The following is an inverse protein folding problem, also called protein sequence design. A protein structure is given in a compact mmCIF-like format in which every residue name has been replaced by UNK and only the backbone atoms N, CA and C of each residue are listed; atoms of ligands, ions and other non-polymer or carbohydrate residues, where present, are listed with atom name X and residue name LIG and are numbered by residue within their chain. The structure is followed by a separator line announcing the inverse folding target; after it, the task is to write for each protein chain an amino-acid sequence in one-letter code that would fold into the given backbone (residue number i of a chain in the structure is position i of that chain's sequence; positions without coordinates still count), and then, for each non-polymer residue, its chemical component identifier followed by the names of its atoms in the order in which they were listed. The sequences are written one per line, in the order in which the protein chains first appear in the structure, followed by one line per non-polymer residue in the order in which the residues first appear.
data_IF_900072046660
#
_entry.id   IF_900072046660
#
_cell.length_a   1.000
_cell.length_b   1.000
_cell.length_c   1.000
_cell.angle_alpha   90.00
_cell.angle_beta   90.00
_cell.angle_gamma   90.00
#
_symmetry.space_group_name_H-M   'P 1'
#
loop_
_entity.id
_entity.type
_entity.pdbx_description
1 polymer ?
#
# COMPACT_ATOMS: atom_id res chain seq x y z
N UNK A 1 -16.61 -18.75 -23.52
CA UNK A 1 -15.90 -18.10 -24.11
C UNK A 1 -16.21 -16.62 -24.18
N UNK A 2 -17.59 -16.60 -25.04
CA UNK A 2 -18.03 -15.62 -25.44
C UNK A 2 -18.55 -14.39 -24.01
N UNK A 3 -18.78 -14.75 -22.55
CA UNK A 3 -18.77 -14.11 -21.68
C UNK A 3 -17.43 -13.11 -21.37
N UNK A 4 -16.00 -13.74 -21.74
CA UNK A 4 -15.23 -13.29 -21.74
C UNK A 4 -14.93 -12.14 -22.86
N UNK A 5 -15.27 -12.12 -23.91
CA UNK A 5 -15.16 -11.10 -24.86
C UNK A 5 -15.95 -9.51 -24.86
N UNK A 6 -16.65 -10.43 -24.38
CA UNK A 6 -17.75 -8.22 -23.37
C UNK A 6 -16.83 -8.01 -22.35
N UNK A 7 -15.84 -8.25 -22.25
CA UNK A 7 -14.64 -7.46 -21.13
C UNK A 7 -13.76 -7.36 -22.08
N UNK A 8 -13.82 -7.05 -23.33
CA UNK A 8 -13.14 -6.22 -23.88
C UNK A 8 -11.40 -6.75 -24.36
N UNK A 9 -10.94 -6.16 -24.30
CA UNK A 9 -8.93 -6.37 -24.93
C UNK A 9 -8.82 -7.46 -23.82
N UNK A 10 -9.19 -7.36 -22.46
CA UNK A 10 -8.29 -8.34 -21.47
C UNK A 10 -9.04 -9.71 -21.71
N UNK A 11 -10.53 -9.77 -22.00
CA UNK A 11 -10.86 -10.90 -22.25
C UNK A 11 -10.74 -11.49 -23.21
N UNK A 12 -10.48 -11.18 -24.24
CA UNK A 12 -10.11 -11.54 -25.38
C UNK A 12 -8.47 -12.61 -25.35
N UNK A 13 -7.32 -11.32 -24.77
CA UNK A 13 -6.66 -12.09 -24.01
C UNK A 13 -6.12 -12.92 -23.55
N UNK A 14 -6.95 -13.30 -22.20
CA UNK A 14 -7.24 -14.36 -21.94
C UNK A 14 -8.41 -15.45 -22.41
N UNK A 15 -9.09 -15.82 -23.18
CA UNK A 15 -9.67 -16.49 -24.24
C UNK A 15 -8.41 -17.14 -24.90
N UNK A 16 -7.34 -16.04 -25.48
CA UNK A 16 -6.00 -16.82 -26.55
C UNK A 16 -5.48 -17.41 -25.57
N UNK A 17 -4.85 -17.26 -24.20
CA UNK A 17 -4.13 -17.60 -23.48
C UNK A 17 -4.06 -18.94 -23.01
N UNK A 18 -5.89 -18.77 -22.48
CA UNK A 18 -6.60 -20.57 -22.27
C UNK A 18 -6.69 -21.19 -23.52
N UNK A 19 -6.64 -21.14 -24.84
CA UNK A 19 -6.84 -21.28 -26.04
C UNK A 19 -5.58 -22.41 -26.04
N UNK A 20 -4.70 -21.83 -26.00
CA UNK A 20 -3.15 -22.27 -26.07
C UNK A 20 -2.70 -23.49 -25.19
N UNK A 21 -3.05 -22.99 -24.32
CA UNK A 21 -2.70 -23.33 -23.36
C UNK A 21 -3.68 -25.04 -22.82
N UNK A 22 -4.65 -24.89 -23.00
CA UNK A 22 -5.18 -26.12 -23.52
C UNK A 22 -5.10 -27.52 -24.31
N UNK A 23 -4.51 -27.34 -25.69
CA UNK A 23 -3.57 -27.79 -26.18
C UNK A 23 -2.45 -28.16 -26.49
N UNK A 24 -1.75 -29.58 -26.20
CA UNK A 24 -0.22 -29.20 -26.06
C UNK A 24 0.43 -29.27 -27.91
N UNK A 25 -0.62 -29.48 -28.58
CA UNK A 25 -0.16 -29.08 -30.31
C UNK A 25 -0.66 -27.33 -30.33
N UNK A 26 -1.23 -26.85 -30.01
CA UNK A 26 -1.50 -25.18 -30.23
C UNK A 26 -0.53 -24.22 -29.54
N UNK A 27 0.20 -25.57 -28.41
CA UNK A 27 1.49 -24.67 -27.44
C UNK A 27 2.49 -24.74 -28.20
N UNK A 28 2.61 -25.87 -29.02
CA UNK A 28 4.08 -26.19 -29.77
C UNK A 28 4.27 -25.49 -31.06
N UNK A 29 2.54 -25.08 -30.94
CA UNK A 29 2.84 -24.07 -32.36
C UNK A 29 2.88 -22.44 -32.00
N UNK A 30 2.67 -22.41 -30.93
CA UNK A 30 3.10 -21.05 -30.40
C UNK A 30 4.33 -20.95 -29.95
N UNK A 31 5.08 -21.61 -29.24
CA UNK A 31 6.67 -22.04 -28.91
C UNK A 31 7.73 -21.66 -30.20
N UNK A 32 7.30 -22.40 -31.30
CA UNK A 32 7.85 -22.07 -32.88
C UNK A 32 7.58 -20.77 -33.34
N UNK A 33 6.50 -20.03 -33.12
CA UNK A 33 6.59 -18.26 -33.49
C UNK A 33 6.78 -17.26 -32.31
N UNK A 34 6.99 -17.88 -31.07
CA UNK A 34 7.66 -16.99 -29.54
C UNK A 34 9.26 -17.31 -29.42
N UNK A 35 9.38 -18.01 -30.02
CA UNK A 35 11.04 -18.53 -29.80
C UNK A 35 11.20 -19.00 -28.56
N UNK A 36 10.28 -20.30 -28.17
CA UNK A 36 10.51 -20.73 -27.32
C UNK A 36 10.25 -20.41 -25.84
N UNK A 37 9.33 -19.15 -25.90
CA UNK A 37 8.51 -18.50 -24.60
C UNK A 37 7.00 -18.85 -24.28
N UNK A 38 6.86 -18.64 -23.44
CA UNK A 38 5.15 -19.08 -22.89
C UNK A 38 4.49 -18.38 -22.26
N UNK A 39 3.46 -18.06 -22.71
CA UNK A 39 2.70 -16.93 -22.40
C UNK A 39 2.01 -17.29 -20.83
N UNK A 40 2.02 -16.51 -19.89
CA UNK A 40 1.91 -16.39 -18.57
C UNK A 40 -0.13 -16.05 -18.37
N UNK A 41 -0.74 -17.32 -17.48
CA UNK A 41 -1.76 -17.33 -17.41
C UNK A 41 -2.62 -16.51 -16.00
N UNK A 42 -3.30 -15.51 -16.57
CA UNK A 42 -4.33 -15.08 -15.16
C UNK A 42 -4.68 -16.15 -14.29
N UNK A 43 -4.73 -15.71 -12.93
CA UNK A 43 -5.41 -16.69 -12.14
C UNK A 43 -6.34 -16.18 -10.92
N UNK A 44 -7.45 -16.75 -10.50
CA UNK A 44 -8.02 -15.94 -9.59
C UNK A 44 -8.14 -16.23 -8.02
N UNK A 45 -6.95 -16.80 -7.85
CA UNK A 45 -5.99 -16.96 -6.63
C UNK A 45 -4.57 -16.27 -6.60
N UNK A 46 -3.98 -16.32 -7.62
CA UNK A 46 -2.53 -15.66 -7.62
C UNK A 46 -2.54 -14.07 -8.03
N UNK A 47 -2.35 -13.28 -6.78
CA UNK A 47 -1.99 -12.04 -6.77
C UNK A 47 -0.99 -11.59 -7.71
N UNK A 48 -1.34 -10.39 -8.81
CA UNK A 48 -0.82 -9.99 -9.89
C UNK A 48 -0.77 -10.91 -11.04
N UNK A 49 -1.72 -11.51 -11.27
CA UNK A 49 -1.65 -12.64 -12.20
C UNK A 49 -1.53 -12.07 -13.65
N UNK A 50 -2.84 -10.91 -13.39
CA UNK A 50 -3.37 -9.98 -14.66
C UNK A 50 -2.40 -9.17 -14.92
N UNK A 51 -1.26 -8.91 -14.11
CA UNK A 51 -0.15 -7.65 -14.30
C UNK A 51 0.67 -8.80 -15.06
N UNK A 52 1.33 -10.21 -14.75
CA UNK A 52 2.18 -10.75 -15.11
C UNK A 52 2.05 -11.36 -16.78
N UNK A 53 0.33 -11.46 -16.50
CA UNK A 53 -0.06 -11.68 -18.05
C UNK A 53 0.19 -11.19 -19.24
N UNK A 54 -0.21 -10.05 -18.88
CA UNK A 54 0.02 -8.57 -19.70
C UNK A 54 1.29 -8.13 -19.90
N UNK A 55 2.26 -8.09 -19.18
CA UNK A 55 3.77 -8.31 -19.61
C UNK A 55 4.54 -9.24 -20.49
N UNK A 56 4.29 -10.24 -20.33
CA UNK A 56 4.46 -11.45 -20.98
C UNK A 56 3.74 -11.54 -22.57
N UNK A 57 2.46 -11.16 -22.58
CA UNK A 57 1.72 -10.65 -23.80
C UNK A 57 2.14 -9.83 -24.80
N UNK A 58 2.80 -8.08 -23.70
CA UNK A 58 2.97 -7.40 -24.81
C UNK A 58 4.29 -7.73 -25.20
N UNK A 59 5.06 -8.35 -24.51
CA UNK A 59 6.32 -8.95 -25.19
C UNK A 59 6.32 -9.64 -26.45
N UNK A 60 5.35 -10.54 -26.12
CA UNK A 60 5.00 -11.32 -27.18
C UNK A 60 3.96 -10.59 -28.66
N UNK A 61 3.64 -9.72 -28.28
CA UNK A 61 2.64 -9.10 -29.43
C UNK A 61 2.86 -9.70 -31.37
N UNK A 62 4.23 -10.06 -31.27
CA UNK A 62 4.62 -10.30 -32.50
C UNK A 62 4.37 -11.84 -33.13
N UNK A 63 4.22 -12.73 -31.77
CA UNK A 63 3.90 -13.63 -32.16
C UNK A 63 3.11 -14.60 -31.54
N UNK A 64 2.25 -13.21 -30.83
CA UNK A 64 0.65 -13.55 -30.76
C UNK A 64 -0.55 -13.42 -32.00
N UNK A 65 0.39 -12.27 -32.76
CA UNK A 65 -0.63 -11.59 -34.23
C UNK A 65 0.37 -12.63 -35.14
N UNK A 66 1.52 -13.49 -35.07
CA UNK A 66 1.98 -14.27 -36.04
C UNK A 66 1.10 -15.54 -35.85
N UNK A 67 0.76 -15.92 -34.42
CA UNK A 67 -0.22 -16.81 -34.31
C UNK A 67 -1.68 -17.03 -34.91
N UNK A 68 -1.86 -16.04 -35.10
CA UNK A 68 -3.42 -15.61 -35.79
C UNK A 68 -2.99 -15.49 -37.26
N UNK A 69 -2.24 -14.85 -37.95
CA UNK A 69 -1.97 -15.31 -39.24
C UNK A 69 -1.51 -16.59 -39.71
N UNK A 70 -1.03 -17.50 -38.99
CA UNK A 70 -0.28 -18.82 -39.74
C UNK A 70 -1.51 -20.04 -39.30
N UNK A 71 -2.32 -19.56 -38.18
CA UNK A 71 -2.95 -21.01 -37.43
C UNK A 71 -4.40 -20.68 -36.69
N UNK A 72 -4.82 -19.46 -37.32
CA UNK A 72 -6.45 -19.28 -36.77
C UNK A 72 -6.74 -20.26 -36.98
N UNK A 73 -7.87 -20.77 -36.19
CA UNK A 73 -8.69 -21.72 -35.85
C UNK A 73 -9.97 -20.64 -35.63
N UNK A 74 -10.98 -21.43 -36.38
CA UNK A 74 -12.51 -20.62 -35.66
C UNK A 74 -12.84 -20.39 -34.01
N UNK A 75 -12.02 -21.27 -33.49
CA UNK A 75 -12.54 -21.07 -32.05
C UNK A 75 -11.75 -20.02 -31.47
N UNK A 76 -11.04 -19.69 -31.70
CA UNK A 76 -10.24 -18.27 -31.65
C UNK A 76 -10.51 -16.86 -32.13
N UNK A 77 -10.60 -17.08 -33.70
CA UNK A 77 -10.75 -16.26 -34.28
C UNK A 77 -11.52 -14.68 -33.69
N UNK A 78 -12.08 -14.86 -32.70
CA UNK A 78 -13.06 -14.04 -31.77
C UNK A 78 -12.36 -13.11 -30.92
N UNK A 79 -10.73 -13.54 -30.85
CA UNK A 79 -10.25 -13.18 -29.84
C UNK A 79 -8.85 -12.84 -30.33
N UNK A 80 -8.95 -12.51 -31.55
CA UNK A 80 -7.94 -11.76 -32.23
C UNK A 80 -7.68 -9.95 -31.57
N UNK A 81 -6.20 -9.71 -31.45
CA UNK A 81 -6.57 -8.36 -30.77
C UNK A 81 -5.98 -7.01 -31.88
N UNK A 82 -6.85 -5.64 -31.66
CA UNK A 82 -6.64 -5.20 -32.97
C UNK A 82 -5.46 -4.02 -32.39
N UNK A 83 -4.81 -3.16 -33.29
CA UNK A 83 -4.08 -2.26 -32.60
C UNK A 83 -4.09 -1.31 -31.61
N UNK A 84 -5.98 -1.14 -31.41
CA UNK A 84 -6.86 -0.04 -30.47
C UNK A 84 -6.37 -0.77 -29.73
N UNK A 85 -7.27 -2.44 -29.10
CA UNK A 85 -6.65 -3.15 -28.25
C UNK A 85 -5.51 -3.64 -27.26
N UNK A 86 -4.60 -3.45 -28.38
CA UNK A 86 -2.79 -3.24 -27.51
C UNK A 86 -2.47 -2.19 -27.02
N UNK A 87 -2.81 -0.95 -27.25
CA UNK A 87 -2.81 0.10 -26.25
C UNK A 87 -4.40 0.57 -25.19
N UNK A 88 -4.94 -0.41 -25.31
CA UNK A 88 -5.69 -0.85 -23.78
C UNK A 88 -4.99 -1.60 -23.43
N UNK A 89 -4.48 -2.52 -23.58
CA UNK A 89 -3.85 -3.30 -22.64
C UNK A 89 -2.47 -3.09 -21.93
N UNK A 90 -1.66 -1.67 -23.08
CA UNK A 90 -0.69 -1.36 -22.63
C UNK A 90 -1.34 -0.03 -21.39
N UNK A 91 -2.42 0.40 -21.52
CA UNK A 91 -2.89 1.76 -20.39
C UNK A 91 -3.24 0.94 -19.39
N UNK A 92 -3.57 -0.31 -19.51
CA UNK A 92 -4.04 -1.62 -18.10
C UNK A 92 -2.93 -1.71 -17.64
N UNK A 93 -1.79 -2.53 -18.66
CA UNK A 93 -0.40 -3.17 -17.50
C UNK A 93 0.15 -1.74 -16.88
N UNK A 94 0.71 -0.58 -17.73
CA UNK A 94 0.81 0.62 -16.87
C UNK A 94 0.19 0.23 -15.72
N UNK A 95 -1.09 0.80 -15.37
CA UNK A 95 -1.63 1.12 -14.10
C UNK A 95 -1.01 -0.12 -13.36
N UNK A 96 -1.36 -1.37 -13.48
CA UNK A 96 -0.87 -2.91 -12.74
C UNK A 96 0.01 -2.88 -12.38
N UNK A 97 0.92 -2.13 -12.96
CA UNK A 97 2.62 -2.08 -12.33
C UNK A 97 3.08 -1.54 -11.26
N UNK A 98 1.98 -0.36 -11.29
CA UNK A 98 2.08 0.66 -9.84
C UNK A 98 1.15 -0.30 -8.94
N UNK A 99 -0.07 -0.70 -8.70
CA UNK A 99 -0.41 -1.50 -7.96
C UNK A 99 0.40 -2.97 -7.56
N UNK A 100 1.02 -3.30 -8.55
CA UNK A 100 2.19 -4.52 -8.46
C UNK A 100 3.47 -3.94 -7.11
N UNK A 101 3.73 -2.60 -7.55
CA UNK A 101 4.99 -1.94 -6.91
C UNK A 101 5.11 -1.92 -5.42
N UNK A 102 4.08 -1.27 -5.38
CA UNK A 102 3.29 -0.85 -4.48
C UNK A 102 2.91 -2.21 -3.29
N UNK A 103 2.58 -3.14 -3.87
CA UNK A 103 1.86 -4.92 -3.11
C UNK A 103 3.85 -5.27 -2.67
N UNK A 104 4.12 -5.46 -3.66
CA UNK A 104 6.03 -5.58 -3.14
C UNK A 104 6.40 -4.70 -2.42
N UNK A 105 6.36 -3.59 -2.74
CA UNK A 105 6.93 -2.84 -1.21
C UNK A 105 6.41 -3.01 0.04
N UNK A 106 5.00 -4.20 0.65
CA UNK A 106 4.51 -3.94 1.12
C UNK A 106 4.21 -5.34 1.72
N UNK A 107 5.55 -6.21 0.79
CA UNK A 107 5.42 -7.65 1.18
C UNK A 107 6.59 -8.29 1.83
N UNK A 108 6.62 -9.33 2.89
CA UNK A 108 7.63 -9.64 3.39
C UNK A 108 7.74 -8.69 5.21
N UNK A 109 8.69 -9.17 6.09
CA UNK A 109 8.34 -9.49 7.28
C UNK A 109 8.83 -7.67 7.74
N UNK A 110 8.93 -7.34 7.21
CA UNK A 110 9.66 -5.11 6.96
C UNK A 110 8.65 -4.86 7.15
N UNK A 111 7.37 -5.00 6.17
CA UNK A 111 6.09 -4.45 5.88
C UNK A 111 5.26 -4.07 7.29
N UNK A 112 5.67 -3.16 7.82
CA UNK A 112 4.87 -2.68 9.14
C UNK A 112 3.40 -2.06 8.76
N UNK A 113 2.90 -2.00 9.54
CA UNK A 113 1.37 -1.10 9.75
C UNK A 113 1.00 0.47 9.26
N UNK A 114 2.47 0.94 9.61
CA UNK A 114 2.26 2.47 9.41
C UNK A 114 2.03 2.62 8.01
N UNK A 115 2.93 1.75 6.90
CA UNK A 115 3.52 1.94 5.76
C UNK A 115 1.92 1.35 4.89
N UNK A 116 0.76 1.00 5.82
CA UNK A 116 -0.96 0.97 4.82
C UNK A 116 -1.58 2.23 4.53
N UNK A 117 -1.41 3.06 5.41
CA UNK A 117 -2.67 4.09 4.84
C UNK A 117 -1.26 4.64 3.92
N UNK A 118 -0.17 5.37 4.10
CA UNK A 118 0.69 5.67 3.19
C UNK A 118 0.60 4.86 1.29
N UNK A 119 0.22 3.99 1.76
CA UNK A 119 0.25 3.01 0.30
C UNK A 119 -0.64 3.04 0.17
N UNK A 120 -2.21 3.23 0.73
CA UNK A 120 -3.32 3.24 0.31
C UNK A 120 -3.99 4.83 -0.27
N UNK A 121 -3.18 6.07 0.47
CA UNK A 121 -2.68 7.19 0.08
C UNK A 121 -2.61 7.39 -1.21
N UNK A 122 -1.09 6.63 -1.78
CA UNK A 122 -0.90 6.75 -2.97
C UNK A 122 -1.23 6.45 -3.71
N UNK A 123 -1.75 5.13 -3.80
CA UNK A 123 -2.85 4.39 -4.73
C UNK A 123 -3.96 4.98 -5.20
N UNK A 124 -4.74 5.80 -4.24
CA UNK A 124 -5.63 6.31 -4.64
C UNK A 124 -5.44 8.20 -5.37
N UNK A 125 -4.25 8.43 -5.21
CA UNK A 125 -3.92 9.19 -5.94
C UNK A 125 -3.84 8.99 -7.43
N UNK A 126 -2.67 7.89 -7.27
CA UNK A 126 -2.94 7.13 -8.75
C UNK A 126 -3.86 7.07 -9.44
N UNK A 127 -5.10 6.36 -8.91
CA UNK A 127 -6.52 6.25 -9.29
C UNK A 127 -6.75 8.06 -9.92
N UNK A 128 -6.98 8.49 -8.54
CA UNK A 128 -7.27 10.21 -9.53
C UNK A 128 -6.92 10.76 -10.24
N UNK A 129 -5.26 10.75 -10.47
CA UNK A 129 -4.88 11.23 -11.69
C UNK A 129 -4.94 10.49 -12.76
N UNK A 130 -5.48 9.42 -12.88
CA UNK A 130 -5.86 8.16 -14.13
C UNK A 130 -7.03 8.57 -14.05
N UNK A 131 -7.98 8.67 -13.54
CA UNK A 131 -9.75 9.33 -13.64
C UNK A 131 -9.29 10.81 -14.14
N UNK A 132 -8.45 11.67 -13.98
CA UNK A 132 -8.31 13.11 -14.69
C UNK A 132 -8.10 12.75 -16.01
N UNK A 133 -6.72 12.34 -16.23
CA UNK A 133 -6.36 11.84 -17.57
C UNK A 133 -6.67 10.95 -18.45
N UNK A 134 -7.92 10.61 -17.55
CA UNK A 134 -8.80 9.31 -18.71
C UNK A 134 -10.40 9.85 -19.12
N UNK A 135 -10.62 11.20 -18.29
CA UNK A 135 -12.07 11.79 -18.36
C UNK A 135 -13.03 11.53 -19.25
N UNK A 136 -12.49 11.67 -20.71
CA UNK A 136 -13.61 11.40 -21.99
C UNK A 136 -12.84 10.12 -22.67
N UNK A 137 -12.35 9.15 -22.14
CA UNK A 137 -11.87 7.85 -22.62
C UNK A 137 -12.91 6.73 -21.95
N UNK A 138 -13.98 6.12 -23.05
CA UNK A 138 -15.05 5.71 -22.11
C UNK A 138 -14.61 4.47 -21.74
N UNK A 139 -13.30 3.77 -22.29
CA UNK A 139 -12.80 2.41 -21.91
C UNK A 139 -11.79 2.58 -20.24
N UNK A 140 -11.09 4.01 -20.18
CA UNK A 140 -10.64 3.36 -19.19
C UNK A 140 -11.20 4.21 -17.86
N UNK A 141 -12.00 5.47 -18.05
CA UNK A 141 -12.39 6.15 -16.98
C UNK A 141 -13.46 5.35 -16.57
N UNK A 142 -14.05 4.11 -16.93
CA UNK A 142 -14.88 3.35 -15.91
C UNK A 142 -13.95 2.40 -15.02
N UNK A 143 -13.22 2.11 -15.74
CA UNK A 143 -11.90 1.04 -15.11
C UNK A 143 -11.60 1.67 -13.80
N UNK A 144 -11.01 2.84 -13.93
CA UNK A 144 -10.41 3.63 -13.04
C UNK A 144 -11.35 4.07 -11.74
N UNK A 145 -12.17 4.63 -12.41
CA UNK A 145 -13.89 4.50 -11.32
C UNK A 145 -14.00 3.81 -10.59
N UNK A 146 -14.32 2.38 -11.25
CA UNK A 146 -14.10 0.91 -10.36
C UNK A 146 -13.09 0.44 -9.69
N UNK A 147 -11.84 0.90 -9.80
CA UNK A 147 -11.01 0.23 -8.51
C UNK A 147 -10.55 1.36 -7.58
N UNK A 148 -10.68 2.73 -8.43
CA UNK A 148 -11.10 3.90 -6.98
C UNK A 148 -12.10 3.58 -5.89
N UNK A 149 -13.29 3.13 -6.39
CA UNK A 149 -14.42 3.09 -5.62
C UNK A 149 -13.92 1.74 -4.88
N UNK A 150 -13.27 0.62 -5.48
CA UNK A 150 -13.25 -0.63 -5.01
C UNK A 150 -12.14 -0.07 -3.34
N UNK A 151 -11.23 1.11 -3.91
CA UNK A 151 -10.11 1.16 -2.63
C UNK A 151 -10.38 1.81 -1.61
N UNK A 152 -11.35 3.08 -1.98
CA UNK A 152 -12.04 3.60 -0.94
C UNK A 152 -13.22 2.96 -0.36
N UNK A 153 -13.81 1.92 -0.53
CA UNK A 153 -14.20 0.93 0.41
C UNK A 153 -12.90 0.59 1.09
N UNK A 154 -12.00 0.10 0.99
CA UNK A 154 -11.14 -1.04 2.10
C UNK A 154 -10.57 0.50 2.73
N UNK A 155 -10.32 1.52 2.00
CA UNK A 155 -9.81 2.69 3.07
C UNK A 155 -10.85 2.91 4.19
N UNK A 156 -11.84 2.75 4.01
CA UNK A 156 -12.89 3.54 5.37
C UNK A 156 -12.98 2.13 6.12
N UNK A 157 -12.61 0.73 5.57
CA UNK A 157 -12.16 -0.28 6.61
C UNK A 157 -11.39 0.17 7.94
N UNK A 158 -10.27 0.73 7.61
CA UNK A 158 -9.15 0.91 8.27
C UNK A 158 -10.00 2.36 9.44
N UNK A 159 -10.45 2.61 9.26
CA UNK A 159 -11.86 3.48 10.30
C UNK A 159 -12.00 2.71 11.73
N UNK A 160 -12.59 1.31 11.21
CA UNK A 160 -13.17 0.47 12.10
C UNK A 160 -11.70 -0.09 13.37
N UNK A 161 -10.55 0.37 12.64
CA UNK A 161 -9.20 -0.10 14.20
C UNK A 161 -8.89 1.49 14.60
N UNK A 162 -8.46 1.66 15.29
CA UNK A 162 -7.52 2.76 15.75
C UNK A 162 -6.00 2.14 15.52
N UNK A 163 -5.56 1.39 14.82
CA UNK A 163 -4.22 0.36 15.13
C UNK A 163 -3.39 0.63 13.75
N UNK A 164 -4.40 1.31 12.52
CA UNK A 164 -3.50 2.20 11.29
C UNK A 164 -3.53 3.66 11.78
N UNK A 165 -4.25 4.26 11.94
CA UNK A 165 -4.23 5.99 12.73
C UNK A 165 -2.73 5.71 13.41
N UNK A 166 -2.78 4.70 14.80
CA UNK A 166 -2.29 4.81 15.51
C UNK A 166 -0.31 4.50 14.85
N UNK A 167 -0.22 3.59 14.51
CA UNK A 167 0.97 3.25 13.54
C UNK A 167 1.52 4.93 12.59
N UNK A 168 0.38 5.50 12.27
CA UNK A 168 1.11 6.37 11.75
C UNK A 168 1.53 7.57 12.77
N UNK A 169 0.92 7.75 13.91
CA UNK A 169 1.09 8.53 14.84
C UNK A 169 2.44 8.32 15.95
N UNK A 170 2.50 6.97 15.86
CA UNK A 170 3.66 6.44 16.84
C UNK A 170 4.76 6.31 15.39
N UNK A 171 4.73 6.44 14.61
CA UNK A 171 5.81 6.64 13.32
C UNK A 171 6.85 8.20 13.97
N UNK A 172 7.97 7.87 13.95
CA UNK A 172 9.02 9.34 14.77
C UNK A 172 9.16 10.03 13.84
N UNK A 173 9.14 9.90 12.23
CA UNK A 173 8.78 11.04 11.21
C UNK A 173 7.48 11.42 10.59
N UNK A 174 6.62 10.83 11.28
CA UNK A 174 5.49 11.46 10.74
C UNK A 174 4.33 12.14 11.71
N UNK A 175 4.55 11.40 12.67
CA UNK A 175 3.31 11.75 13.58
C UNK A 175 2.24 12.38 13.28
N UNK A 176 1.14 13.21 14.18
CA UNK A 176 0.13 14.24 13.50
C UNK A 176 0.23 15.10 12.29
N UNK A 177 1.68 15.30 12.06
CA UNK A 177 2.31 16.03 10.87
C UNK A 177 1.58 15.21 9.76
N UNK A 178 1.79 14.07 9.32
CA UNK A 178 1.28 13.49 8.02
C UNK A 178 -0.07 13.98 8.11
N UNK A 179 -0.74 13.35 8.84
CA UNK A 179 -2.58 13.49 8.71
C UNK A 179 -2.76 14.72 8.77
N UNK A 180 -2.32 15.67 9.59
CA UNK A 180 -3.19 17.40 8.74
C UNK A 180 -2.13 17.37 7.72
N UNK A 181 -1.10 17.51 7.39
CA UNK A 181 -0.85 17.55 5.90
C UNK A 181 -1.29 16.94 4.71
N UNK A 182 -2.04 15.63 5.03
CA UNK A 182 -2.60 14.87 4.14
C UNK A 182 -3.85 14.60 3.95
N UNK A 183 -4.64 14.39 5.25
CA UNK A 183 -6.03 14.53 5.59
C UNK A 183 -6.79 15.26 5.41
N UNK A 184 -8.24 15.03 5.12
CA UNK A 184 -9.15 16.13 5.64
C UNK A 184 -9.25 16.41 6.84
N UNK A 185 -9.29 18.19 7.14
CA UNK A 185 -9.70 18.68 8.57
C UNK A 185 -10.66 17.75 9.25
N UNK A 186 -12.04 17.72 8.32
CA UNK A 186 -13.07 16.29 9.21
C UNK A 186 -13.13 15.62 9.70
N UNK A 187 -12.15 15.02 9.46
CA UNK A 187 -11.17 13.90 9.68
C UNK A 187 -10.18 13.66 11.01
N UNK A 188 -9.49 14.71 11.16
CA UNK A 188 -8.37 14.66 12.34
C UNK A 188 -9.27 14.38 13.50
N UNK A 189 -10.23 15.52 13.73
CA UNK A 189 -11.06 15.57 15.15
C UNK A 189 -11.40 14.20 15.49
N UNK A 190 -11.98 13.24 14.90
CA UNK A 190 -12.38 12.03 15.15
C UNK A 190 -11.18 11.10 15.51
N UNK A 191 -10.02 11.34 14.76
CA UNK A 191 -9.16 10.45 14.72
C UNK A 191 -8.28 10.53 16.41
N UNK A 192 -8.23 11.85 16.52
CA UNK A 192 -7.60 12.13 17.63
C UNK A 192 -8.31 11.83 18.40
N UNK A 193 -9.55 11.59 19.09
CA UNK A 193 -10.51 10.91 20.16
C UNK A 193 -10.09 9.67 20.12
N UNK A 194 -10.53 9.03 18.73
CA UNK A 194 -9.77 7.16 18.80
C UNK A 194 -8.28 6.86 19.42
N UNK A 195 -7.82 8.15 18.91
CA UNK A 195 -6.52 7.86 19.43
C UNK A 195 -6.31 8.00 21.28
N UNK A 196 -6.78 8.87 21.71
CA UNK A 196 -6.60 9.04 23.00
C UNK A 196 -7.52 8.49 23.84
N UNK A 197 -8.63 7.56 22.99
CA UNK A 197 -9.39 6.67 24.09
C UNK A 197 -8.56 4.84 23.70
N UNK A 198 -7.84 4.62 22.33
CA UNK A 198 -6.71 3.51 22.70
C UNK A 198 -5.98 4.05 23.47
N UNK A 199 -5.20 5.03 23.63
CA UNK A 199 -4.09 5.53 24.47
C UNK A 199 -4.74 5.15 26.54
N UNK A 200 -5.71 5.82 26.71
CA UNK A 200 -6.42 5.22 27.79
C UNK A 200 -6.54 4.06 28.21
N UNK A 201 -6.61 2.99 27.10
CA UNK A 201 -6.51 1.76 27.44
C UNK A 201 -5.22 1.09 28.15
N UNK A 202 -4.31 1.61 27.54
CA UNK A 202 -2.96 1.38 27.49
C UNK A 202 -2.12 2.18 28.79
N UNK A 203 -2.16 3.08 28.53
CA UNK A 203 -1.66 4.84 29.97
C UNK A 203 -1.67 3.32 31.53
N UNK A 204 -0.69 3.44 31.85
CA UNK A 204 -1.09 2.88 33.09
C UNK A 204 -1.68 3.64 34.44
N UNK A 205 -2.20 2.48 34.76
CA UNK A 205 -3.47 3.08 35.91
C UNK A 205 -2.99 3.94 37.55
N UNK A 206 -1.45 3.61 37.70
CA UNK A 206 -0.69 4.24 38.50
C UNK A 206 0.07 5.58 37.86
N UNK A 207 -0.35 6.51 38.39
CA UNK A 207 0.42 7.46 38.37
C UNK A 207 2.25 6.96 38.68
N UNK A 208 3.40 7.28 37.47
CA UNK A 208 4.65 6.74 37.85
C UNK A 208 5.13 7.12 39.19
N UNK A 209 5.60 6.13 39.87
CA UNK A 209 6.35 6.06 41.80
C UNK A 209 7.17 6.97 41.07
N UNK A 210 7.23 7.84 41.74
CA UNK A 210 8.02 8.94 41.51
C UNK A 210 9.53 8.56 41.83
N UNK A 211 10.34 8.97 40.15
CA UNK A 211 11.29 8.51 40.08
C UNK A 211 12.40 8.49 40.81
N UNK A 212 12.75 7.62 41.49
CA UNK A 212 13.10 7.16 42.57
C UNK A 212 14.33 8.23 42.56
N UNK A 213 13.79 8.90 44.03
CA UNK A 213 14.86 10.10 44.12
C UNK A 213 16.09 9.46 44.56
N UNK A 214 16.70 9.82 43.78
CA UNK A 214 18.37 9.24 43.66
C UNK A 214 18.41 10.12 45.22
N UNK A 215 18.68 9.52 45.81
CA UNK A 215 19.10 10.18 47.41
C UNK A 215 19.99 11.55 47.09
N UNK A 216 19.86 12.64 47.16
CA UNK A 216 20.97 13.26 46.69
C UNK A 216 21.74 13.61 47.77
N UNK A 217 23.21 13.25 47.41
CA UNK A 217 24.06 12.99 48.72
C UNK A 217 25.17 13.79 48.98
N UNK A 218 24.49 15.11 48.60
CA UNK A 218 24.69 16.53 49.24
C UNK A 218 24.02 17.08 50.48
N UNK A 219 25.11 17.49 51.14
CA UNK A 219 24.20 18.00 52.83
C UNK A 219 23.76 19.54 51.95
N UNK A 220 24.36 20.08 51.24
CA UNK A 220 24.19 21.38 50.08
C UNK A 220 22.36 22.14 49.33
N UNK A 221 22.39 23.03 50.50
CA UNK A 221 20.65 23.15 49.96
C UNK A 221 20.32 23.92 49.01
N UNK A 222 21.25 24.64 48.60
CA UNK A 222 21.72 25.33 47.30
C UNK A 222 21.48 24.65 46.54
N UNK A 223 22.37 23.33 46.39
CA UNK A 223 22.72 22.54 44.99
C UNK A 223 21.28 21.52 45.00
N UNK A 224 20.71 21.31 46.32
CA UNK A 224 18.90 20.50 46.69
C UNK A 224 18.39 21.46 45.41
N UNK A 225 18.08 22.76 45.88
CA UNK A 225 17.09 23.45 45.36
C UNK A 225 17.31 24.01 43.30
N UNK A 226 18.76 23.71 43.42
CA UNK A 226 19.35 23.83 42.22
C UNK A 226 18.16 22.48 41.22
N UNK A 227 19.14 21.63 41.99
CA UNK A 227 19.00 20.03 41.02
C UNK A 227 17.36 19.50 41.28
N UNK A 228 16.43 20.60 41.73
CA UNK A 228 14.94 20.12 41.99
C UNK A 228 14.29 21.27 41.15
N UNK A 229 15.17 22.40 40.59
CA UNK A 229 14.47 23.46 39.42
C UNK A 229 15.24 22.97 38.12
N UNK A 230 16.21 21.77 37.61
CA UNK A 230 16.89 21.63 36.43
C UNK A 230 15.91 20.31 36.64
N UNK A 231 15.20 19.56 37.48
CA UNK A 231 14.26 17.92 36.93
C UNK A 231 12.92 19.17 36.17
N UNK A 232 12.92 19.18 35.17
CA UNK A 232 11.42 19.00 34.16
C UNK A 232 10.03 18.74 35.53
N UNK A 233 9.07 19.62 35.56
CA UNK A 233 8.09 19.01 35.87
C UNK A 233 7.00 17.91 35.15
N UNK A 234 7.34 16.81 34.95
CA UNK A 234 6.64 15.97 34.55
C UNK A 234 4.79 15.64 34.29
N UNK A 235 4.63 17.14 34.11
CA UNK A 235 2.84 17.19 34.32
C UNK A 235 2.59 16.95 33.13
N UNK A 236 3.10 16.66 31.61
CA UNK A 236 2.96 16.61 30.42
C UNK A 236 2.71 14.86 30.31
N UNK A 237 1.33 14.51 29.66
CA UNK A 237 1.14 13.02 29.29
C UNK A 237 2.16 12.62 28.54
N UNK A 238 2.80 11.14 28.90
CA UNK A 238 4.13 10.73 27.40
C UNK A 238 3.57 10.12 26.24
N UNK A 239 2.20 10.23 26.17
CA UNK A 239 1.93 10.42 24.84
C UNK A 239 2.20 11.86 24.09
N UNK A 240 1.49 12.79 24.61
CA UNK A 240 1.86 14.36 24.17
C UNK A 240 2.60 14.64 24.84
N UNK A 241 4.04 14.47 25.19
CA UNK A 241 4.85 14.79 25.04
C UNK A 241 6.15 13.63 23.54
N UNK A 242 5.66 12.98 23.45
CA UNK A 242 6.00 12.07 22.26
C UNK A 242 5.68 12.73 20.92
N UNK A 243 4.03 13.59 21.31
CA UNK A 243 3.66 13.76 20.14
C UNK A 243 4.16 15.08 19.94
N UNK A 244 4.15 16.10 20.80
CA UNK A 244 4.54 17.24 20.38
C UNK A 244 6.66 17.17 20.52
N UNK A 245 7.16 16.11 20.65
CA UNK A 245 8.74 16.29 20.28
C UNK A 245 8.91 16.33 18.96
N UNK A 246 10.31 16.38 18.57
CA UNK A 246 10.50 16.96 17.08
C UNK A 246 10.72 15.62 16.26
N UNK A 247 10.17 16.28 15.15
CA UNK A 247 10.27 14.61 14.06
C UNK A 247 11.57 14.06 14.00
N UNK A 248 11.66 12.79 14.14
CA UNK A 248 13.12 12.20 14.00
C UNK A 248 13.00 11.38 12.64
N UNK A 249 14.24 11.48 12.01
CA UNK A 249 14.83 10.82 10.83
C UNK A 249 16.00 10.20 10.65
N UNK A 250 16.21 9.07 9.82
CA UNK A 250 17.31 8.53 9.62
C UNK A 250 17.26 6.77 10.64
N UNK A 251 16.29 6.47 10.97
CA UNK A 251 16.33 5.40 11.56
C UNK A 251 15.93 3.91 10.16
N UNK A 252 15.92 3.25 10.39
CA UNK A 252 15.89 1.87 9.72
C UNK A 252 14.10 1.27 9.79
N UNK A 253 13.30 1.48 10.43
CA UNK A 253 12.30 1.17 11.14
C UNK A 253 11.55 2.06 12.35
N UNK A 254 10.34 2.28 12.02
CA UNK A 254 9.61 3.36 13.48
C UNK A 254 9.87 2.14 14.83
N UNK A 255 9.46 0.41 14.26
CA UNK A 255 9.66 -0.26 15.26
C UNK A 255 11.79 -0.28 16.17
N UNK A 256 11.92 -0.21 14.72
CA UNK A 256 13.49 -0.74 15.47
C UNK A 256 13.92 0.83 16.07
N UNK A 257 13.59 1.86 15.99
CA UNK A 257 13.51 3.16 16.98
C UNK A 257 12.99 3.47 17.85
N UNK A 258 11.95 2.69 18.31
CA UNK A 258 10.97 2.31 19.69
C UNK A 258 11.45 1.47 20.43
N UNK A 259 12.44 -0.06 19.71
CA UNK A 259 13.24 -0.77 20.77
C UNK A 259 14.92 -0.44 21.19
N UNK A 260 15.35 0.71 20.89
CA UNK A 260 16.15 1.32 21.43
C UNK A 260 16.36 1.57 22.85
N UNK A 261 17.10 1.15 23.63
CA UNK A 261 17.35 1.37 25.20
C UNK A 261 16.65 2.83 25.42
N UNK A 262 17.36 4.01 24.43
CA UNK A 262 16.95 5.31 24.61
C UNK A 262 15.68 5.60 24.53
N UNK A 263 14.88 5.21 24.11
CA UNK A 263 13.50 5.46 23.80
C UNK A 263 12.20 4.32 24.46
N UNK A 264 12.81 2.97 24.90
CA UNK A 264 12.85 2.52 26.06
C UNK A 264 12.50 3.42 27.39
N UNK A 265 13.72 3.91 28.04
CA UNK A 265 13.46 4.81 29.11
C UNK A 265 12.80 5.92 28.43
N UNK A 266 13.00 6.53 27.83
CA UNK A 266 12.31 7.81 27.43
C UNK A 266 10.41 7.54 27.44
N UNK A 267 10.10 7.04 27.05
CA UNK A 267 8.58 6.22 26.98
C UNK A 267 8.49 5.22 27.12
N UNK A 268 8.64 4.69 28.67
CA UNK A 268 8.18 3.14 28.86
C UNK A 268 6.62 2.63 28.55
N UNK A 269 5.96 3.30 28.47
CA UNK A 269 4.51 3.47 28.20
C UNK A 269 3.99 3.19 26.77
N UNK A 270 4.68 3.40 25.81
CA UNK A 270 5.00 3.72 24.48
C UNK A 270 4.65 2.34 23.60
#
# INVERSE_FOLDING_TARGET
IEAWRKKGPLGKLHNFVVFIQRSVQRGQKFLAVSHNHKLARDNDTRWSSWYNMLRVALNLRDAIDGYFNKWMESDCAGDELSPEDWVILEKVKSFLEKLKMTTKALESSFATLDNVLLAMDFVLAQFEAGKEATMNDPVMAPMYNSGWAKLDKYYRLTEESPAYVAAIVLHPSHKWHYIQENWKEEWIEPSKKLIEALWNEYKPMEPPLPLCEVPSTTTNEFLNWRNKHLQPSLTMDEYERYCNSERVYGFTSALAWWLEETQQKTYPNL
#
